data_IF_914067118356
#
_entry.id   IF_914067118356
#
_cell.length_a   1.000
_cell.length_b   1.000
_cell.length_c   1.000
_cell.angle_alpha   90.00
_cell.angle_beta   90.00
_cell.angle_gamma   90.00
#
_symmetry.space_group_name_H-M   'P 1'
#
loop_
_entity.id
_entity.type
_entity.pdbx_description
1 polymer ?
#
# COMPACT_ATOMS: atom_id res chain seq x y z
N UNK A 1 22.44 3.15 22.17
CA UNK A 1 21.76 2.09 22.19
C UNK A 1 20.93 2.55 20.35
N UNK A 2 21.10 1.30 19.52
CA UNK A 2 20.37 1.45 18.34
C UNK A 2 18.98 1.42 18.60
N UNK A 3 18.27 2.36 18.35
CA UNK A 3 16.72 2.22 18.34
C UNK A 3 15.79 1.12 17.38
N UNK A 4 15.13 -0.14 18.32
CA UNK A 4 14.17 -0.81 17.74
C UNK A 4 13.51 0.26 17.01
N UNK A 5 13.10 -0.93 15.48
CA UNK A 5 11.95 -0.80 14.64
C UNK A 5 10.60 -0.92 14.88
N UNK A 6 9.87 -0.45 15.14
CA UNK A 6 8.39 -1.06 15.40
C UNK A 6 7.75 -0.89 14.08
N UNK A 7 7.58 -1.68 13.43
CA UNK A 7 6.73 -2.49 11.98
C UNK A 7 5.69 -2.69 12.08
N UNK A 8 4.34 -1.91 11.50
CA UNK A 8 3.34 -2.43 11.33
C UNK A 8 2.89 -2.72 9.89
N UNK A 9 2.15 -3.80 9.78
CA UNK A 9 1.63 -4.11 8.16
C UNK A 9 0.61 -5.14 7.98
N UNK A 10 -0.65 -4.65 7.62
CA UNK A 10 -2.29 -4.96 7.49
C UNK A 10 -2.61 -5.54 6.50
N UNK A 11 -3.54 -6.35 6.80
CA UNK A 11 -4.73 -6.92 6.06
C UNK A 11 -5.38 -7.89 6.56
N UNK A 12 -6.17 -8.78 5.41
CA UNK A 12 -6.94 -9.83 6.07
C UNK A 12 -6.51 -11.15 5.64
N UNK A 13 -7.31 -12.75 5.59
CA UNK A 13 -6.42 -13.64 5.44
C UNK A 13 -6.09 -13.83 3.61
N UNK A 14 -6.52 -13.31 2.66
CA UNK A 14 -6.31 -13.12 1.54
C UNK A 14 -4.91 -12.62 0.91
N UNK A 15 -4.76 -11.73 2.32
CA UNK A 15 -3.02 -10.92 1.95
C UNK A 15 -2.00 -11.32 2.86
N UNK A 16 -2.44 -12.91 3.38
CA UNK A 16 -1.24 -13.46 4.14
C UNK A 16 -0.02 -13.84 3.53
N UNK A 17 0.12 -14.19 2.86
CA UNK A 17 1.26 -14.29 1.09
C UNK A 17 2.39 -12.73 1.42
N UNK A 18 0.72 -11.85 1.06
CA UNK A 18 1.55 -10.83 0.89
C UNK A 18 2.05 -10.02 2.38
N UNK A 19 1.67 -9.85 3.08
CA UNK A 19 1.92 -9.81 4.52
C UNK A 19 3.63 -10.56 5.13
N UNK A 20 3.10 -11.90 4.56
CA UNK A 20 4.29 -12.18 5.36
C UNK A 20 5.80 -11.74 4.21
N UNK A 21 5.36 -11.93 2.93
CA UNK A 21 6.25 -11.13 2.10
C UNK A 21 6.97 -9.53 2.03
N UNK A 22 6.02 -9.37 2.59
CA UNK A 22 6.62 -7.73 2.99
C UNK A 22 7.59 -7.29 4.45
N UNK A 23 7.15 -8.85 5.20
CA UNK A 23 8.13 -8.71 6.49
C UNK A 23 9.15 -9.33 6.31
N UNK A 24 9.29 -10.46 5.52
CA UNK A 24 10.54 -10.77 5.24
C UNK A 24 11.40 -10.02 4.57
N UNK A 25 10.94 -9.26 3.50
CA UNK A 25 11.98 -7.92 2.78
C UNK A 25 12.42 -7.50 3.94
N UNK A 26 11.43 -6.77 4.51
CA UNK A 26 11.87 -5.50 5.95
C UNK A 26 13.00 -6.27 6.34
N UNK A 27 12.76 -7.33 7.17
CA UNK A 27 14.22 -7.88 7.85
C UNK A 27 15.27 -8.36 7.04
N UNK A 28 14.98 -9.22 5.90
CA UNK A 28 16.02 -9.00 5.15
C UNK A 28 17.04 -7.59 4.37
N UNK A 29 16.55 -6.88 4.32
CA UNK A 29 16.93 -5.10 4.06
C UNK A 29 17.61 -4.70 5.21
N UNK A 30 17.33 -5.18 6.50
CA UNK A 30 17.65 -4.39 7.33
C UNK A 30 18.00 -5.28 8.56
N UNK A 31 19.28 -5.74 8.46
CA UNK A 31 19.45 -7.23 9.60
C UNK A 31 20.05 -6.48 10.80
N UNK A 32 20.53 -5.35 10.46
CA UNK A 32 21.26 -4.66 11.69
C UNK A 32 20.59 -4.08 13.14
N UNK A 33 19.55 -3.84 12.75
CA UNK A 33 18.74 -3.22 13.26
C UNK A 33 17.56 -4.44 14.02
N UNK A 34 17.48 -4.33 15.38
CA UNK A 34 16.15 -4.97 16.35
C UNK A 34 14.55 -4.41 15.45
N UNK A 35 13.66 -5.31 14.79
CA UNK A 35 12.50 -4.57 14.22
C UNK A 35 11.81 -5.57 15.44
N UNK A 36 10.67 -4.99 15.95
CA UNK A 36 9.51 -5.58 16.68
C UNK A 36 8.14 -5.36 15.43
N UNK A 37 7.81 -6.48 15.51
CA UNK A 37 6.66 -6.47 14.43
C UNK A 37 5.11 -6.84 14.73
N UNK A 38 4.19 -5.88 14.28
CA UNK A 38 2.90 -5.93 14.58
C UNK A 38 1.87 -6.23 13.28
N UNK A 39 0.95 -6.87 13.47
CA UNK A 39 0.54 -7.12 11.77
C UNK A 39 -1.17 -6.84 12.56
N UNK A 40 -1.80 -5.67 11.69
CA UNK A 40 -3.05 -5.76 11.84
C UNK A 40 -3.94 -6.63 10.94
N UNK A 41 -4.56 -7.26 11.82
CA UNK A 41 -5.39 -8.64 10.98
C UNK A 41 -7.03 -8.82 11.53
N UNK A 42 -7.46 -8.84 10.25
CA UNK A 42 -8.50 -9.44 9.92
C UNK A 42 -8.83 -10.55 9.42
N UNK A 43 -9.64 -11.91 10.11
CA UNK A 43 -9.87 -13.00 10.14
C UNK A 43 -8.85 -13.56 9.36
N UNK A 44 -7.75 -13.37 9.93
CA UNK A 44 -6.34 -14.19 9.54
C UNK A 44 -6.61 -15.54 10.00
N UNK A 45 -6.60 -16.79 9.77
CA UNK A 45 -6.85 -18.16 10.42
C UNK A 45 -5.47 -18.30 10.84
N UNK A 46 -5.72 -19.22 12.15
CA UNK A 46 -3.97 -19.78 12.69
C UNK A 46 -3.32 -20.43 11.66
N UNK A 47 -3.87 -21.05 10.89
CA UNK A 47 -3.24 -22.00 9.40
C UNK A 47 -1.72 -20.55 8.77
N UNK A 48 -2.96 -19.92 7.91
CA UNK A 48 -1.74 -18.64 8.24
C UNK A 48 -1.10 -17.79 8.92
N UNK A 49 -1.04 -17.30 10.23
CA UNK A 49 -0.93 -16.46 11.62
C UNK A 49 0.57 -17.68 10.83
N UNK A 50 0.12 -19.20 11.47
CA UNK A 50 1.77 -20.23 11.51
C UNK A 50 2.57 -19.71 10.06
N UNK A 51 1.83 -19.46 9.30
CA UNK A 51 2.62 -19.31 8.01
C UNK A 51 3.35 -18.13 8.02
N UNK A 52 2.84 -17.46 8.22
CA UNK A 52 3.54 -15.66 7.84
C UNK A 52 4.51 -15.90 10.01
N UNK A 53 3.91 -16.37 10.71
CA UNK A 53 5.47 -16.75 12.07
C UNK A 53 6.72 -17.21 11.18
N UNK A 54 6.01 -18.09 10.59
CA UNK A 54 7.40 -19.27 10.24
C UNK A 54 8.59 -18.56 9.11
N UNK A 55 7.37 -17.41 8.74
CA UNK A 55 8.51 -16.82 7.52
C UNK A 55 9.64 -15.75 8.14
N UNK A 56 8.82 -15.31 9.42
CA UNK A 56 9.98 -14.47 10.11
C UNK A 56 10.50 -14.68 11.88
N UNK A 57 10.99 -16.08 11.86
CA UNK A 57 10.81 -17.20 13.10
C UNK A 57 11.94 -16.80 13.97
N UNK A 58 12.80 -15.61 13.51
CA UNK A 58 13.45 -14.91 14.41
C UNK A 58 12.72 -13.71 15.41
N UNK A 59 11.53 -13.50 14.77
CA UNK A 59 10.67 -12.61 15.21
C UNK A 59 9.52 -12.66 15.59
N UNK A 60 8.95 -12.63 17.02
CA UNK A 60 7.40 -12.41 17.42
C UNK A 60 6.68 -11.42 16.87
N UNK A 61 5.38 -11.26 16.07
CA UNK A 61 4.36 -10.78 16.10
C UNK A 61 3.43 -10.64 16.87
N UNK A 62 3.13 -9.36 17.25
CA UNK A 62 2.12 -8.56 18.47
C UNK A 62 1.17 -8.79 16.94
N UNK A 63 -0.01 -9.45 16.97
CA UNK A 63 -1.39 -9.16 16.20
C UNK A 63 -1.94 -8.28 16.98
N UNK A 64 -2.52 -7.40 16.05
CA UNK A 64 -3.10 -6.04 16.16
C UNK A 64 -4.72 -6.52 16.07
N UNK A 65 -5.59 -7.06 16.55
CA UNK A 65 -7.13 -7.41 15.85
C UNK A 65 -7.65 -6.76 15.74
N UNK A 66 -8.50 -6.67 14.65
CA UNK A 66 -9.47 -5.86 14.36
C UNK A 66 -10.68 -6.82 14.03
N UNK A 67 -11.57 -6.58 14.32
CA UNK A 67 -12.89 -7.73 14.38
C UNK A 67 -13.95 -6.82 12.63
N UNK A 68 -13.91 -7.88 12.32
CA UNK A 68 -15.04 -7.98 10.57
C UNK A 68 -16.22 -7.04 11.08
N UNK A 69 -16.98 -7.43 12.12
CA UNK A 69 -17.69 -6.82 12.60
C UNK A 69 -17.83 -5.21 12.71
N UNK A 70 -16.85 -4.99 13.28
CA UNK A 70 -16.35 -3.77 13.34
C UNK A 70 -16.20 -2.76 11.82
N UNK A 71 -15.22 -3.87 11.25
CA UNK A 71 -15.64 -3.51 9.56
C UNK A 71 -17.06 -3.19 8.68
N UNK A 72 -17.81 -3.94 9.29
CA UNK A 72 -19.29 -3.87 8.71
C UNK A 72 -20.25 -3.15 8.98
N UNK A 73 -19.82 -2.39 10.21
CA UNK A 73 -20.61 -1.19 11.16
C UNK A 73 -20.14 0.22 10.57
N UNK A 74 -18.90 -0.18 9.99
CA UNK A 74 -18.54 1.77 9.31
C UNK A 74 -19.84 1.74 8.18
N UNK A 75 -20.35 3.02 8.01
CA UNK A 75 -20.78 3.12 6.87
C UNK A 75 -20.50 2.90 5.44
N UNK A 76 -22.15 2.53 4.93
CA UNK A 76 -21.50 2.16 3.55
C UNK A 76 -20.92 2.98 2.48
N UNK A 77 -20.12 2.31 1.88
CA UNK A 77 -18.74 2.89 0.60
C UNK A 77 -18.48 2.25 -0.44
N UNK A 78 -17.62 3.39 -1.20
CA UNK A 78 -17.40 2.93 -2.28
C UNK A 78 -15.67 1.73 -2.54
N UNK A 79 -15.21 2.45 -1.41
CA UNK A 79 -13.86 1.72 -1.17
C UNK A 79 -14.23 0.40 -0.24
N UNK A 80 -13.16 -0.55 -0.62
CA UNK A 80 -13.03 -1.52 0.67
C UNK A 80 -13.21 -1.50 1.65
N UNK A 81 -14.00 -2.24 2.54
CA UNK A 81 -13.94 -2.20 3.82
C UNK A 81 -12.75 -2.59 4.54
N UNK A 82 -11.82 -3.27 4.20
CA UNK A 82 -10.52 -3.78 4.32
C UNK A 82 -9.37 -2.55 4.17
N UNK A 83 -9.99 -1.25 3.78
CA UNK A 83 -9.03 0.06 3.43
C UNK A 83 -8.75 0.39 5.17
N UNK A 84 -9.89 0.15 5.80
CA UNK A 84 -9.78 1.10 7.21
C UNK A 84 -9.30 -0.09 8.03
N UNK A 85 -8.38 -1.11 8.01
CA UNK A 85 -8.10 -2.26 8.87
C UNK A 85 -6.70 -1.64 9.65
N UNK A 86 -5.63 -0.55 9.13
CA UNK A 86 -4.58 0.73 9.60
C UNK A 86 -5.13 1.58 10.58
N UNK A 87 -6.51 2.35 10.01
CA UNK A 87 -6.89 3.25 10.90
C UNK A 87 -6.92 2.42 12.17
N UNK A 88 -7.96 1.52 12.31
CA UNK A 88 -8.25 0.54 13.19
C UNK A 88 -7.22 0.29 14.37
N UNK A 89 -5.93 -0.55 13.58
CA UNK A 89 -4.76 -1.15 13.87
C UNK A 89 -3.95 0.28 14.84
N UNK A 90 -3.75 1.48 14.22
CA UNK A 90 -3.01 2.07 14.52
C UNK A 90 -3.64 2.47 16.17
N UNK A 91 -4.82 2.84 16.57
CA UNK A 91 -5.27 3.13 17.61
C UNK A 91 -5.20 2.41 18.82
N UNK A 92 -4.82 0.55 18.31
CA UNK A 92 -5.11 0.17 19.16
C UNK A 92 -3.47 -0.65 19.48
N UNK A 93 -2.03 0.61 19.06
CA UNK A 93 -0.94 -0.17 19.48
C UNK A 93 -0.41 0.62 21.00
N UNK A 94 0.34 -0.64 21.21
CA UNK A 94 1.07 -0.70 22.46
C UNK A 94 0.83 0.56 22.77
N UNK A 95 1.35 1.35 24.18
CA UNK A 95 1.33 3.01 24.49
C UNK A 95 2.87 3.39 24.14
N UNK A 96 3.61 1.69 24.69
CA UNK A 96 5.17 2.21 24.35
C UNK A 96 5.87 2.50 23.17
N UNK A 97 4.37 1.93 21.98
CA UNK A 97 5.18 2.59 20.54
C UNK A 97 5.35 4.10 19.91
N UNK A 98 6.32 4.69 20.72
CA UNK A 98 6.08 6.16 20.36
C UNK A 98 6.54 6.62 18.86
N UNK A 99 7.23 5.74 17.98
CA UNK A 99 7.56 5.97 16.78
C UNK A 99 7.40 4.64 15.84
N UNK A 100 6.48 4.58 14.59
CA UNK A 100 5.77 3.97 13.91
C UNK A 100 6.59 3.96 12.57
N UNK A 101 7.16 2.79 11.78
CA UNK A 101 6.76 2.69 10.11
C UNK A 101 5.68 1.43 10.12
N UNK A 102 5.27 2.02 9.20
CA UNK A 102 3.91 1.45 8.55
C UNK A 102 4.18 1.17 6.59
N UNK A 103 4.06 0.01 6.68
CA UNK A 103 4.27 -0.28 4.91
C UNK A 103 2.98 -1.37 4.20
N UNK A 104 2.25 -1.18 3.95
CA UNK A 104 1.28 -1.89 2.99
C UNK A 104 1.60 -3.02 2.69
N UNK A 105 0.96 -3.89 2.83
CA UNK A 105 1.09 -5.47 2.59
C UNK A 105 1.46 -6.00 1.12
N UNK A 106 1.79 -5.07 0.38
CA UNK A 106 2.13 -4.84 -0.92
C UNK A 106 3.07 -4.10 -1.50
N UNK A 107 4.10 -4.41 -0.60
CA UNK A 107 5.76 -3.81 -1.15
C UNK A 107 6.82 -4.59 -0.82
N UNK A 108 8.12 -4.28 -1.52
CA UNK A 108 9.07 -5.13 -0.73
C UNK A 108 9.99 -3.75 -0.65
N UNK A 109 10.60 -4.00 0.63
CA UNK A 109 11.71 -3.26 1.42
C UNK A 109 12.95 -3.83 0.39
N UNK A 110 13.71 -2.78 0.13
CA UNK A 110 14.80 -2.79 -0.27
C UNK A 110 16.16 -2.23 0.21
N UNK A 111 15.58 -1.16 0.80
CA UNK A 111 17.14 -0.43 1.37
C UNK A 111 16.71 -0.11 3.21
N UNK A 112 17.69 -0.14 4.15
CA UNK A 112 17.49 -0.07 5.30
C UNK A 112 16.71 0.73 6.38
N UNK A 113 15.44 -0.14 6.58
CA UNK A 113 14.50 1.18 7.39
C UNK A 113 14.57 1.90 8.45
N UNK A 114 16.31 1.66 9.22
CA UNK A 114 16.76 2.36 10.16
C UNK A 114 16.92 3.92 9.67
N UNK A 115 17.12 3.82 8.03
CA UNK A 115 16.87 5.64 7.52
C UNK A 115 15.47 6.27 7.44
N UNK A 116 14.76 5.12 6.94
CA UNK A 116 13.24 5.87 6.68
C UNK A 116 13.09 6.11 8.28
N UNK A 117 13.08 5.54 9.62
CA UNK A 117 12.43 5.07 10.78
C UNK A 117 13.16 6.74 11.78
N UNK A 118 14.60 6.57 11.13
CA UNK A 118 14.97 8.26 11.59
C UNK A 118 15.18 9.73 10.63
N UNK A 119 14.01 9.30 10.03
CA UNK A 119 13.73 10.79 9.20
C UNK A 119 12.93 11.87 10.27
N UNK A 120 13.88 13.08 10.28
CA UNK A 120 12.87 14.14 11.08
C UNK A 120 11.83 14.39 10.35
N UNK A 121 10.69 14.71 11.19
CA UNK A 121 9.09 14.85 11.33
C UNK A 121 8.95 16.41 11.46
N UNK A 122 10.01 17.15 11.90
CA UNK A 122 10.29 18.26 11.91
C UNK A 122 8.73 19.09 12.87
N UNK A 123 8.51 18.14 13.79
CA UNK A 123 7.16 18.36 14.99
C UNK A 123 6.16 17.77 14.08
N UNK A 124 5.69 17.08 13.15
CA UNK A 124 4.72 17.16 12.17
C UNK A 124 4.14 15.54 12.42
N UNK A 125 3.11 15.19 12.45
CA UNK A 125 2.45 13.81 13.00
C UNK A 125 3.40 12.30 12.33
N UNK A 126 3.33 12.78 10.87
CA UNK A 126 3.57 11.70 10.06
C UNK A 126 4.92 12.03 9.07
N UNK A 127 5.70 11.11 8.30
CA UNK A 127 6.15 11.56 7.22
C UNK A 127 5.57 10.47 5.82
N UNK A 128 5.18 10.72 4.86
CA UNK A 128 4.55 10.34 4.07
C UNK A 128 5.55 10.51 2.63
N UNK A 129 5.40 9.40 1.51
CA UNK A 129 5.31 10.46 -0.38
C UNK A 129 4.32 11.04 -0.62
N UNK A 130 4.32 12.08 -1.39
CA UNK A 130 3.22 12.52 -2.25
C UNK A 130 2.64 11.21 -3.13
N UNK A 131 1.64 11.42 -3.10
CA UNK A 131 0.68 10.71 -4.47
C UNK A 131 0.97 11.22 -5.94
N UNK A 132 1.60 10.02 -6.06
CA UNK A 132 2.54 9.80 -7.88
C UNK A 132 1.25 9.32 -8.88
N UNK A 133 0.08 10.14 -8.39
CA UNK A 133 -1.34 9.35 -9.05
C UNK A 133 -1.48 10.87 -9.89
N UNK A 134 -0.83 12.15 -9.47
CA UNK A 134 -1.12 13.31 -9.29
C UNK A 134 -2.01 13.93 -8.88
N UNK A 135 -2.65 13.88 -7.42
CA UNK A 135 -3.44 14.18 -6.73
C UNK A 135 -2.71 15.28 -5.81
N UNK A 136 -3.85 16.45 -5.75
CA UNK A 136 -3.59 17.20 -4.42
C UNK A 136 -4.91 17.63 -3.63
N UNK A 137 -4.86 18.11 -2.82
CA UNK A 137 -6.36 18.06 -1.87
C UNK A 137 -7.54 18.27 -2.42
N UNK A 138 -7.60 19.27 -3.32
CA UNK A 138 -8.70 19.84 -3.74
C UNK A 138 -8.76 18.40 -5.20
N UNK A 139 -8.21 18.06 -5.38
CA UNK A 139 -8.91 16.58 -6.55
C UNK A 139 -9.00 15.37 -5.56
N UNK A 140 -7.94 15.03 -4.57
CA UNK A 140 -8.37 13.50 -3.79
C UNK A 140 -9.17 13.98 -3.15
N UNK A 141 -9.56 15.12 -2.35
CA UNK A 141 -11.20 14.87 -2.06
C UNK A 141 -12.43 15.81 -2.23
N UNK A 142 -12.94 15.16 -2.70
CA UNK A 142 -14.38 15.89 -3.09
C UNK A 142 -14.70 17.05 -2.48
N UNK A 143 -15.07 16.28 -1.07
CA UNK A 143 -15.94 17.78 -0.30
C UNK A 143 -14.45 18.54 0.67
N UNK A 144 -13.25 18.85 0.06
CA UNK A 144 -12.36 19.61 0.66
C UNK A 144 -12.48 21.28 0.62
N UNK A 145 -13.61 21.60 0.26
CA UNK A 145 -13.88 23.01 0.19
C UNK A 145 -14.61 23.42 1.63
N UNK A 146 -16.00 22.29 1.43
CA UNK A 146 -16.72 22.14 2.60
C UNK A 146 -15.85 22.02 4.07
N UNK A 147 -14.55 21.23 4.32
CA UNK A 147 -13.82 20.84 5.58
C UNK A 147 -12.98 22.67 5.60
N UNK A 148 -13.00 23.61 4.39
CA UNK A 148 -12.16 24.66 4.78
C UNK A 148 -10.34 24.31 4.67
N UNK A 149 -10.69 23.00 3.26
CA UNK A 149 -8.79 23.27 3.18
C UNK A 149 -8.49 23.43 2.34
N UNK A 150 -6.96 23.83 1.98
CA UNK A 150 -6.65 24.51 0.34
C UNK A 150 -6.50 23.27 -0.32
N UNK A 151 -7.27 23.42 -1.55
CA UNK A 151 -7.07 22.52 -2.29
C UNK A 151 -5.59 22.30 -3.17
N UNK A 152 -4.67 23.56 -2.82
CA UNK A 152 -3.45 23.33 -3.52
C UNK A 152 -2.18 22.75 -2.53
N UNK A 153 -2.67 22.20 -1.37
CA UNK A 153 -2.40 21.39 -0.44
C UNK A 153 -1.78 19.75 -1.05
N UNK A 154 -0.76 19.55 -1.36
CA UNK A 154 -0.35 18.23 -1.64
C UNK A 154 -0.99 16.87 -1.05
N UNK A 155 -1.27 16.10 -1.76
CA UNK A 155 -1.69 15.16 -0.84
C UNK A 155 -0.87 13.89 -0.95
N UNK A 156 -0.53 13.47 0.33
CA UNK A 156 0.07 12.12 0.52
C UNK A 156 -0.13 10.47 0.15
N UNK A 157 0.43 9.89 0.06
CA UNK A 157 0.68 8.29 -0.64
C UNK A 157 0.54 7.53 0.97
N UNK A 158 -0.48 6.91 1.54
CA UNK A 158 -0.56 6.07 2.67
C UNK A 158 -0.05 4.47 3.07
N UNK A 159 0.55 4.58 2.16
CA UNK A 159 0.69 2.91 1.88
C UNK A 159 2.82 2.97 2.58
N UNK A 160 3.25 4.09 2.69
CA UNK A 160 4.10 3.97 3.53
C UNK A 160 4.54 5.33 4.14
N UNK A 161 4.16 4.92 5.87
CA UNK A 161 4.38 6.14 6.46
C UNK A 161 5.10 5.90 7.62
N UNK A 162 5.79 7.14 8.46
CA UNK A 162 6.24 7.41 9.34
C UNK A 162 5.94 7.85 10.50
N UNK A 163 5.26 7.18 11.81
CA UNK A 163 4.09 7.80 12.21
C UNK A 163 4.96 8.40 13.95
N UNK A 164 4.76 9.19 14.38
CA UNK A 164 5.04 9.98 15.47
C UNK A 164 3.77 9.35 16.01
N UNK A 165 3.59 8.32 17.11
CA UNK A 165 2.34 7.82 17.65
C UNK A 165 1.71 8.41 18.92
N UNK A 166 2.43 9.10 19.74
CA UNK A 166 2.39 10.00 20.65
C UNK A 166 1.83 11.52 20.10
N UNK A 167 1.96 12.24 18.84
CA UNK A 167 1.25 13.00 18.25
C UNK A 167 -0.04 12.73 17.63
N UNK A 168 0.20 11.47 17.00
CA UNK A 168 -1.36 10.52 16.30
C UNK A 168 -2.28 10.40 17.58
N UNK A 169 -1.93 10.34 18.73
CA UNK A 169 -2.85 9.75 19.89
C UNK A 169 -3.65 11.52 20.56
N UNK A 170 -2.11 12.12 20.36
CA UNK A 170 -2.38 13.92 21.09
C UNK A 170 -3.81 14.41 20.34
N UNK A 171 -3.56 13.95 19.22
CA UNK A 171 -4.51 14.89 17.88
C UNK A 171 -5.57 13.91 17.78
N UNK A 172 -5.88 13.03 18.11
CA UNK A 172 -7.65 12.13 18.30
C UNK A 172 -7.71 11.73 16.83
N UNK A 173 -6.25 11.74 15.76
CA UNK A 173 -6.31 11.61 14.29
C UNK A 173 -7.20 10.20 13.69
N UNK A 174 -7.14 8.98 14.47
CA UNK A 174 -7.92 7.49 14.36
C UNK A 174 -9.30 8.33 14.21
N UNK A 175 -9.79 8.78 15.48
CA UNK A 175 -11.34 9.13 15.96
C UNK A 175 -12.08 10.04 14.92
N UNK A 176 -11.16 11.58 14.48
CA UNK A 176 -11.23 12.43 13.70
C UNK A 176 -11.25 11.54 12.40
N UNK A 177 -10.44 10.80 11.91
CA UNK A 177 -10.94 10.29 10.52
C UNK A 177 -12.08 9.36 10.25
N UNK A 178 -12.43 8.67 11.38
CA UNK A 178 -13.41 7.12 12.07
C UNK A 178 -15.29 8.78 11.68
N UNK A 179 -15.00 10.20 12.49
CA UNK A 179 -16.13 10.86 12.26
C UNK A 179 -16.28 11.51 10.74
N UNK A 180 -14.75 12.02 10.11
CA UNK A 180 -14.76 11.81 8.98
C UNK A 180 -15.82 11.04 7.94
N UNK A 181 -15.32 9.23 8.58
CA UNK A 181 -16.11 8.43 7.70
C UNK A 181 -17.59 8.78 7.42
N UNK A 182 -17.78 8.61 8.96
CA UNK A 182 -19.44 9.09 9.03
C UNK A 182 -20.23 10.22 8.34
N UNK A 183 -19.81 11.49 7.89
CA UNK A 183 -20.18 12.17 7.71
C UNK A 183 -20.14 12.66 6.00
N UNK A 184 -19.18 11.71 5.59
CA UNK A 184 -18.87 12.09 3.92
C UNK A 184 -18.47 10.52 3.53
N UNK A 185 -19.19 9.58 3.96
CA UNK A 185 -18.85 8.01 3.16
C UNK A 185 -19.52 8.17 1.68
N UNK A 186 -20.49 8.29 1.65
CA UNK A 186 -21.29 8.55 0.21
C UNK A 186 -20.55 8.96 -0.84
N UNK A 187 -19.66 10.65 -0.50
CA UNK A 187 -19.00 10.98 -1.61
C UNK A 187 -17.39 10.72 -1.68
N UNK A 188 -16.87 9.76 -0.68
CA UNK A 188 -15.33 9.37 -1.33
C UNK A 188 -15.46 8.59 -1.76
N UNK A 189 -14.33 8.22 -2.51
CA UNK A 189 -13.52 7.72 -3.12
C UNK A 189 -12.19 6.61 -3.17
N UNK A 190 -11.29 7.12 -2.48
CA UNK A 190 -10.07 6.60 -1.95
C UNK A 190 -9.78 5.96 -0.96
N UNK A 191 -10.85 5.60 -0.02
CA UNK A 191 -10.83 4.71 0.98
C UNK A 191 -10.42 5.58 2.36
N UNK A 192 -9.38 4.96 3.68
CA UNK A 192 -8.77 5.56 4.48
C UNK A 192 -7.48 6.97 4.05
N UNK A 193 -7.10 6.51 2.71
CA UNK A 193 -5.88 7.58 2.36
C UNK A 193 -6.27 8.54 2.21
N UNK A 194 -8.12 8.67 2.14
CA UNK A 194 -8.72 10.26 1.63
C UNK A 194 -9.20 10.74 2.91
N UNK A 195 -9.36 9.78 4.09
CA UNK A 195 -9.22 10.20 5.12
C UNK A 195 -8.34 10.87 5.69
N UNK A 196 -7.32 10.26 5.70
CA UNK A 196 -5.91 10.89 6.32
C UNK A 196 -5.69 11.79 5.81
N UNK A 197 -5.66 12.32 5.11
CA UNK A 197 -5.26 13.66 4.16
C UNK A 197 -6.19 14.63 4.57
N UNK A 198 -7.73 14.31 4.76
CA UNK A 198 -9.08 15.26 4.77
C UNK A 198 -8.45 15.95 6.48
N UNK A 199 -7.94 14.82 7.98
CA UNK A 199 -7.55 14.76 8.79
C UNK A 199 -6.45 15.67 9.11
N UNK A 200 -5.15 14.98 8.84
CA UNK A 200 -3.57 15.70 8.89
C UNK A 200 -3.71 16.99 8.47
N UNK A 201 -4.11 17.60 7.59
CA UNK A 201 -4.63 19.10 7.15
C UNK A 201 -2.76 19.53 7.40
N UNK A 202 -2.41 18.56 7.00
CA UNK A 202 -0.56 19.63 6.11
C UNK A 202 0.33 19.24 7.00
N UNK A 203 -0.33 18.65 8.29
CA UNK A 203 0.51 17.78 9.80
C UNK A 203 1.25 16.75 9.14
N UNK A 204 2.07 16.72 8.27
CA UNK A 204 2.93 15.65 7.48
C UNK A 204 4.34 16.22 6.83
N UNK A 205 5.39 15.24 7.09
CA UNK A 205 7.29 15.95 6.09
C UNK A 205 6.73 14.91 4.89
N UNK A 206 6.87 15.48 3.30
CA UNK A 206 7.54 14.50 2.59
C UNK A 206 8.48 14.32 2.65
N UNK A 207 8.52 12.74 2.34
CA UNK A 207 9.28 11.53 2.40
C UNK A 207 9.81 11.37 0.85
N UNK A 208 11.48 11.65 0.54
CA UNK A 208 12.01 11.05 -1.38
C UNK A 208 11.17 9.65 -1.50
N UNK A 209 10.68 10.15 -2.90
CA UNK A 209 9.68 9.02 -3.72
C UNK A 209 10.37 7.86 -3.66
N UNK A 210 11.84 7.08 -3.38
CA UNK A 210 12.32 6.10 -3.42
C UNK A 210 11.95 5.24 -2.03
N UNK A 211 11.44 5.90 -1.04
CA UNK A 211 10.29 5.13 0.43
C UNK A 211 9.36 4.46 -0.38
N UNK A 212 8.42 5.21 -1.45
CA UNK A 212 7.61 4.58 -1.85
C UNK A 212 7.26 4.56 -2.57
N UNK A 213 8.37 3.54 -3.85
CA UNK A 213 8.62 3.66 -5.89
C UNK A 213 6.74 3.07 -5.86
N UNK A 214 6.06 3.77 -6.42
CA UNK A 214 4.52 3.07 -6.92
C UNK A 214 4.90 3.05 -8.16
N UNK A 215 4.47 2.18 -9.14
CA UNK A 215 5.17 2.25 -10.27
C UNK A 215 3.44 2.48 -10.91
N UNK A 216 2.99 3.21 -11.72
CA UNK A 216 2.02 3.68 -12.92
C UNK A 216 2.57 3.69 -13.89
N UNK A 217 2.08 2.95 -15.14
CA UNK A 217 2.32 2.64 -16.65
C UNK A 217 1.67 3.98 -16.75
N UNK A 218 0.36 4.48 -16.67
CA UNK A 218 -0.27 5.54 -17.08
C UNK A 218 -0.17 6.97 -16.67
N UNK A 219 0.81 7.00 -15.62
CA UNK A 219 1.13 8.89 -15.16
C UNK A 219 2.38 8.79 -15.04
N UNK A 220 3.24 8.13 -15.66
CA UNK A 220 4.44 8.27 -15.00
C UNK A 220 5.11 9.93 -16.09
N UNK A 221 5.10 9.51 -17.50
CA UNK A 221 5.04 11.17 -18.53
C UNK A 221 4.38 12.21 -18.07
N UNK A 222 3.80 12.05 -16.75
CA UNK A 222 3.01 13.64 -16.94
C UNK A 222 3.25 13.69 -14.95
N UNK A 223 4.11 13.23 -14.37
CA UNK A 223 4.85 13.49 -12.61
C UNK A 223 5.23 15.12 -13.24
N UNK A 224 6.11 15.15 -14.08
CA UNK A 224 6.67 16.50 -14.17
C UNK A 224 5.50 18.05 -13.99
N UNK A 225 4.85 17.54 -14.62
CA UNK A 225 3.34 18.92 -14.59
C UNK A 225 2.85 18.54 -13.41
N UNK A 226 2.81 17.64 -12.67
CA UNK A 226 2.31 17.50 -11.23
C UNK A 226 3.45 18.17 -9.83
N UNK A 227 4.02 18.61 -10.56
CA UNK A 227 5.38 19.23 -9.64
C UNK A 227 6.14 18.32 -9.20
N UNK A 228 6.62 17.19 -10.23
CA UNK A 228 7.67 16.42 -9.12
C UNK A 228 9.06 16.31 -10.11
N UNK A 229 9.76 16.48 -9.47
CA UNK A 229 11.38 16.62 -10.52
C UNK A 229 11.56 15.78 -11.28
N UNK A 230 12.77 15.92 -11.96
CA UNK A 230 13.27 14.38 -12.50
C UNK A 230 14.30 13.76 -11.76
N UNK A 231 14.48 14.46 -10.76
CA UNK A 231 15.65 13.75 -9.23
C UNK A 231 15.05 12.98 -8.79
N UNK A 232 13.65 13.33 -8.43
CA UNK A 232 11.99 12.34 -7.46
C UNK A 232 11.70 11.20 -8.64
N UNK A 233 11.68 11.64 -9.97
CA UNK A 233 11.13 10.53 -10.84
C UNK A 233 12.45 9.06 -11.03
N UNK A 234 13.59 10.00 -10.84
CA UNK A 234 14.95 9.10 -11.10
C UNK A 234 14.79 8.14 -9.80
N UNK A 235 14.74 8.71 -8.41
CA UNK A 235 14.97 8.22 -6.94
C UNK A 235 13.97 6.67 -7.09
N UNK A 236 12.13 7.17 -7.51
CA UNK A 236 11.62 6.04 -7.60
C UNK A 236 11.68 5.15 -8.57
N UNK A 237 12.49 5.36 -10.01
CA UNK A 237 12.51 4.12 -10.64
C UNK A 237 14.14 3.56 -10.75
N UNK A 238 15.42 4.15 -11.03
CA UNK A 238 16.33 3.29 -10.60
C UNK A 238 16.67 2.95 -9.47
N UNK A 239 16.73 3.41 -8.32
CA UNK A 239 17.39 3.43 -6.83
C UNK A 239 15.89 2.99 -5.54
N UNK A 240 14.59 2.34 -5.81
CA UNK A 240 13.87 2.46 -5.24
C UNK A 240 14.04 1.63 -3.83
N UNK A 241 14.05 2.73 -2.17
CA UNK A 241 14.70 1.76 -1.37
C UNK A 241 12.82 1.12 -0.61
N UNK A 242 11.80 1.12 -1.34
CA UNK A 242 10.46 0.31 -1.14
C UNK A 242 9.53 0.28 -2.18
N UNK A 243 9.29 -1.02 -2.99
CA UNK A 243 8.92 -0.94 -4.44
C UNK A 243 7.19 -0.97 -3.35
N UNK A 244 6.43 -0.08 -3.85
CA UNK A 244 4.94 -0.14 -3.28
C UNK A 244 3.77 -0.72 -4.64
N UNK A 245 3.68 -1.52 -4.32
CA UNK A 245 2.43 -2.68 -6.11
C UNK A 245 1.31 -1.97 -5.46
N UNK A 246 0.61 -0.46 -5.45
CA UNK A 246 -0.68 0.55 -5.14
C UNK A 246 -1.23 -0.02 -6.38
N UNK A 247 -0.81 0.00 -7.12
CA UNK A 247 -1.06 -0.26 -8.88
C UNK A 247 -1.04 -1.77 -9.33
N UNK A 248 -0.54 -2.19 -10.38
CA UNK A 248 -0.29 -3.36 -11.00
C UNK A 248 0.49 -4.41 -9.70
N UNK A 249 -0.34 -5.41 -9.40
CA UNK A 249 -0.33 -6.33 -8.45
C UNK A 249 0.59 -7.85 -9.49
N UNK A 250 1.78 -8.15 -8.49
CA UNK A 250 2.80 -9.14 -9.23
C UNK A 250 1.98 -10.27 -8.77
N UNK A 251 1.36 -10.87 -8.14
CA UNK A 251 0.47 -11.86 -8.09
C UNK A 251 -0.57 -12.13 -9.19
N UNK A 252 -1.06 -11.08 -9.86
CA UNK A 252 -1.89 -11.15 -11.10
C UNK A 252 -1.87 -11.92 -11.86
N UNK A 253 -1.33 -13.03 -12.18
CA UNK A 253 -0.10 -13.71 -13.22
C UNK A 253 -1.52 -13.79 -14.49
N UNK A 254 -2.50 -13.58 -14.43
CA UNK A 254 -3.73 -13.13 -15.63
C UNK A 254 -3.59 -11.85 -16.51
N UNK A 255 -2.64 -11.38 -15.49
CA UNK A 255 -2.14 -9.22 -16.35
C UNK A 255 -1.50 -10.03 -17.73
N UNK A 256 -2.07 -9.18 -18.43
CA UNK A 256 -0.91 -8.84 -19.87
C UNK A 256 0.62 -7.87 -19.48
N UNK A 257 1.06 -7.91 -19.74
CA UNK A 257 2.61 -7.60 -19.44
C UNK A 257 3.11 -7.41 -18.09
N UNK A 258 2.52 -8.71 -17.63
CA UNK A 258 2.89 -8.66 -16.09
C UNK A 258 4.57 -8.66 -15.73
N UNK A 259 5.40 -9.00 -16.67
CA UNK A 259 7.07 -9.30 -16.92
C UNK A 259 7.07 -7.51 -16.96
N UNK A 260 6.27 -6.37 -16.79
CA UNK A 260 7.13 -5.24 -16.86
C UNK A 260 6.76 -4.51 -15.69
N UNK A 261 6.50 -5.67 -14.88
CA UNK A 261 5.80 -4.53 -13.38
C UNK A 261 7.68 -4.70 -12.77
N UNK A 262 7.85 -3.27 -11.85
CA UNK A 262 9.28 -3.24 -11.20
C UNK A 262 8.66 -4.08 -9.95
N UNK A 263 10.05 -4.64 -9.43
CA UNK A 263 10.22 -5.32 -8.50
C UNK A 263 9.43 -6.83 -8.40
N UNK A 264 9.06 -7.34 -9.72
CA UNK A 264 8.56 -8.56 -9.69
C UNK A 264 9.35 -9.88 -9.20
N UNK A 265 10.28 -9.97 -9.93
CA UNK A 265 11.36 -11.08 -9.79
C UNK A 265 11.88 -11.06 -8.14
N UNK A 266 11.86 -9.87 -7.41
CA UNK A 266 12.04 -9.77 -6.22
C UNK A 266 10.67 -10.30 -5.34
N UNK A 267 9.60 -10.29 -5.53
CA UNK A 267 8.53 -10.12 -5.00
C UNK A 267 8.15 -12.16 -5.28
N UNK A 268 8.34 -12.10 -6.64
CA UNK A 268 8.38 -13.72 -6.94
C UNK A 268 9.33 -14.63 -5.68
N UNK A 269 10.73 -14.17 -5.68
CA UNK A 269 11.48 -14.62 -4.82
C UNK A 269 11.56 -14.82 -3.88
N UNK A 270 11.04 -13.79 -2.62
CA UNK A 270 10.34 -13.91 -1.54
C UNK A 270 9.11 -15.00 -1.02
N UNK A 271 8.33 -14.61 -2.34
CA UNK A 271 7.15 -15.65 -2.08
C UNK A 271 7.43 -16.99 -2.42
N UNK A 272 8.04 -17.37 -3.20
CA UNK A 272 8.97 -18.96 -3.71
C UNK A 272 9.80 -19.45 -2.66
N UNK A 273 10.32 -18.84 -2.04
CA UNK A 273 11.32 -19.58 -1.06
C UNK A 273 11.10 -19.11 0.05
N UNK A 274 9.76 -18.22 0.48
CA UNK A 274 9.31 -18.55 1.53
C UNK A 274 8.17 -19.61 1.94
N UNK A 275 7.76 -19.64 3.25
CA UNK A 275 6.48 -20.66 3.65
C UNK A 275 5.15 -20.24 2.79
N UNK A 276 5.18 -19.92 1.79
CA UNK A 276 4.14 -19.28 0.68
C UNK A 276 4.46 -19.91 -0.32
N UNK A 277 5.68 -20.93 -0.48
CA UNK A 277 5.94 -21.64 -2.04
C UNK A 277 4.52 -22.83 -2.68
N UNK A 278 4.04 -22.93 -1.80
CA UNK A 278 2.89 -23.64 -2.19
C UNK A 278 1.75 -23.16 -2.80
N UNK A 279 1.32 -22.51 -2.02
CA UNK A 279 0.08 -21.37 -2.13
C UNK A 279 0.78 -20.33 -3.86
N UNK A 280 1.82 -19.99 -3.79
CA UNK A 280 2.48 -19.38 -5.00
C UNK A 280 2.38 -20.14 -6.51
N UNK A 281 3.21 -21.35 -5.85
CA UNK A 281 3.07 -22.34 -7.28
C UNK A 281 1.07 -22.70 -7.35
N UNK A 282 0.41 -22.43 -6.73
CA UNK A 282 -1.42 -23.13 -7.37
C UNK A 282 -1.86 -21.37 -7.76
N UNK A 283 -1.58 -20.74 -7.03
CA UNK A 283 -1.83 -19.40 -7.98
C UNK A 283 -1.20 -19.28 -9.35
N UNK A 284 0.36 -19.09 -9.35
CA UNK A 284 0.61 -19.17 -10.71
C UNK A 284 -0.15 -20.21 -11.40
N UNK A 285 -0.08 -21.59 -10.68
CA UNK A 285 -1.17 -22.05 -12.34
C UNK A 285 -2.43 -22.01 -12.09
N UNK A 286 -3.21 -21.30 -11.26
CA UNK A 286 -4.75 -20.92 -11.52
C UNK A 286 -4.63 -19.59 -12.77
N UNK A 287 -4.03 -18.43 -12.11
CA UNK A 287 -3.77 -17.54 -13.35
C UNK A 287 -3.09 -17.58 -15.09
N UNK A 288 -2.27 -18.47 -14.75
CA UNK A 288 -1.86 -18.46 -16.54
C UNK A 288 -3.00 -19.45 -17.05
N UNK A 289 -3.70 -20.54 -16.18
CA UNK A 289 -4.85 -21.03 -16.51
C UNK A 289 -5.69 -19.94 -17.44
N UNK A 290 -5.82 -18.82 -15.88
CA UNK A 290 -6.59 -17.72 -16.73
C UNK A 290 -6.22 -16.97 -18.34
N UNK A 291 -4.64 -16.90 -18.21
CA UNK A 291 -4.30 -16.01 -19.28
C UNK A 291 -4.55 -16.51 -20.42
N UNK A 292 -4.26 -18.01 -20.47
CA UNK A 292 -4.23 -18.66 -21.81
C UNK A 292 -6.13 -18.93 -22.37
N UNK A 293 -6.67 -19.19 -21.44
CA UNK A 293 -8.52 -18.77 -21.51
C UNK A 293 -8.83 -17.19 -22.25
N UNK A 294 -8.36 -16.44 -21.93
CA UNK A 294 -8.49 -14.82 -22.51
C UNK A 294 -8.10 -15.03 -23.92
N UNK A 295 -6.99 -15.25 -24.06
CA UNK A 295 -5.92 -15.26 -25.00
C UNK A 295 -6.74 -15.50 -26.96
N UNK A 296 -7.38 -16.22 -26.59
CA UNK A 296 -8.32 -17.09 -27.94
C UNK A 296 -9.28 -16.24 -28.43
N UNK A 297 -10.40 -15.66 -26.80
CA UNK A 297 -11.55 -14.79 -27.00
C UNK A 297 -10.87 -13.17 -27.78
N UNK A 298 -9.84 -12.51 -27.62
CA UNK A 298 -9.10 -11.23 -27.95
C UNK A 298 -8.83 -11.86 -29.45
N UNK A 299 -8.24 -12.73 -29.98
CA UNK A 299 -7.50 -13.28 -31.25
C UNK A 299 -9.40 -12.58 -32.05
N UNK A 300 -9.99 -13.41 -31.73
CA UNK A 300 -11.40 -13.55 -32.16
C UNK A 300 -12.06 -12.38 -32.54
N UNK A 301 -12.16 -11.48 -31.48
CA UNK A 301 -12.65 -10.16 -31.40
C UNK A 301 -11.86 -9.47 -32.36
N UNK A 302 -10.24 -9.44 -32.41
CA UNK A 302 -9.78 -8.71 -33.12
C UNK A 302 -9.61 -9.03 -35.08
N UNK A 303 -9.64 -10.43 -35.42
CA UNK A 303 -10.40 -10.84 -36.39
C UNK A 303 -11.60 -10.31 -37.12
N UNK A 304 -12.86 -10.30 -36.29
CA UNK A 304 -14.39 -9.66 -36.64
C UNK A 304 -13.88 -8.33 -37.02
N UNK A 305 -13.28 -7.43 -36.06
CA UNK A 305 -12.89 -6.04 -36.25
C UNK A 305 -12.05 -5.74 -37.53
N UNK A 306 -10.91 -6.62 -37.38
CA UNK A 306 -10.49 -6.19 -39.24
C UNK A 306 -11.37 -6.81 -40.23
N UNK A 307 -12.16 -7.53 -39.80
CA UNK A 307 -13.24 -8.04 -41.04
C UNK A 307 -14.32 -7.22 -41.30
N UNK A 308 -14.98 -6.57 -40.42
CA UNK A 308 -15.82 -5.32 -40.35
C UNK A 308 -15.20 -4.29 -41.29
N UNK A 309 -13.79 -3.89 -40.54
CA UNK A 309 -13.12 -2.69 -41.23
C UNK A 309 -12.72 -2.89 -42.61
N UNK A 310 -12.03 -3.84 -43.00
CA UNK A 310 -11.97 -4.43 -44.42
C UNK A 310 -13.33 -4.14 -45.11
N UNK A 311 -14.37 -4.94 -45.13
CA UNK A 311 -15.90 -4.48 -45.63
C UNK A 311 -16.82 -3.28 -46.13
N UNK A 312 -15.97 -2.04 -44.75
CA UNK A 312 -16.38 -0.87 -44.76
C UNK A 312 -15.02 -0.21 -45.93
N UNK A 313 -14.07 -0.39 -45.85
CA UNK A 313 -13.21 -0.11 -46.71
C UNK A 313 -12.95 -0.63 -48.51
N UNK A 314 -13.67 -1.32 -49.03
CA UNK A 314 -13.53 -1.97 -49.98
C UNK A 314 -15.16 -2.47 -50.57
N UNK A 315 -16.24 -1.96 -50.23
CA UNK A 315 -17.27 -1.38 -50.70
C UNK A 315 -17.89 -0.34 -50.66
#
# INVERSE_FOLDING_TARGET
MQSTINLLVCGNGAWSAHIATTLVSALHATPATPIRLFVGAVEIGESDRALIQSAVPANAITWIEVSIAELDALPPRKASKFNFIELLALDRLPLDVERLVLIDADAIVRDDLTTLRNVDLDGRTLAATRCTWGLWIGRGIPYFAELGLDGNLKYLQSGVKVVDMAAWRRGNIGEKALAHLNQWHDVMRLGDQELLNAVIDDDWVELPLRWNAVYNPHIDHELTACGFTRADLHASTVDPAIIHFAGPKPWNWARPNREEIPGLEEWEGFAFNGPYRDWYRAERERGLAVRAAIRPQRRSVLRRIRKAMSVLLHG
#
